data_IF_610048540041
#
_entry.id   IF_610048540041
#
_cell.length_a   1.000
_cell.length_b   1.000
_cell.length_c   1.000
_cell.angle_alpha   90.00
_cell.angle_beta   90.00
_cell.angle_gamma   90.00
#
_symmetry.space_group_name_H-M   'P 1'
#
loop_
_entity.id
_entity.type
_entity.pdbx_description
1 polymer ?
#
# COMPACT_ATOMS: atom_id res chain seq x y z
N UNK A 1 -19.90 -9.74 0.65
CA UNK A 1 -18.46 -10.84 -0.01
C UNK A 1 -17.97 -11.22 1.64
N UNK A 2 -17.48 -12.57 1.37
CA UNK A 2 -17.15 -13.89 2.07
C UNK A 2 -15.95 -13.02 3.05
N UNK A 3 -16.50 -13.03 4.28
CA UNK A 3 -15.21 -12.26 5.26
C UNK A 3 -13.79 -12.19 5.38
N UNK A 4 -13.47 -13.66 5.05
CA UNK A 4 -11.98 -13.57 4.56
C UNK A 4 -11.32 -12.92 3.48
N UNK A 5 -11.86 -12.91 2.41
CA UNK A 5 -11.96 -12.22 0.89
C UNK A 5 -11.50 -10.42 1.44
N UNK A 6 -12.75 -10.66 2.07
CA UNK A 6 -12.41 -8.99 2.36
C UNK A 6 -11.12 -8.69 3.25
N UNK A 7 -10.57 -9.43 4.19
CA UNK A 7 -9.59 -9.32 5.32
C UNK A 7 -8.27 -9.55 4.13
N UNK A 8 -8.30 -10.43 2.91
CA UNK A 8 -7.11 -10.64 2.41
C UNK A 8 -6.53 -9.43 1.30
N UNK A 9 -7.79 -8.82 1.33
CA UNK A 9 -8.00 -7.09 0.57
C UNK A 9 -6.98 -6.09 1.20
N UNK A 10 -7.50 -6.11 1.84
CA UNK A 10 -6.05 -5.44 2.99
C UNK A 10 -4.63 -5.03 2.41
N UNK A 11 -4.11 -6.86 2.32
CA UNK A 11 -2.88 -7.11 2.29
C UNK A 11 -2.54 -6.49 0.61
N UNK A 12 -3.28 -6.04 -0.30
CA UNK A 12 -2.94 -5.61 -1.29
C UNK A 12 -3.07 -3.99 -1.74
N UNK A 13 -1.39 -3.77 -1.66
CA UNK A 13 -1.59 -1.93 -2.09
C UNK A 13 -1.82 -1.60 -3.18
N UNK A 14 -2.25 -2.07 -3.76
CA UNK A 14 -2.93 -1.74 -5.28
C UNK A 14 -4.60 -0.62 -4.66
N UNK A 15 -5.15 -1.54 -3.65
CA UNK A 15 -5.72 -0.82 -3.22
C UNK A 15 -6.15 0.49 -2.57
N UNK A 16 -5.29 0.80 -2.04
CA UNK A 16 -4.63 2.17 -1.22
C UNK A 16 -4.44 3.10 -2.23
N UNK A 17 -3.67 2.52 -3.44
CA UNK A 17 -3.52 3.56 -4.68
C UNK A 17 -4.61 3.93 -5.33
N UNK A 18 -5.80 3.05 -5.54
CA UNK A 18 -6.88 3.13 -6.26
C UNK A 18 -7.81 4.05 -5.22
N UNK A 19 -7.74 4.10 -4.37
CA UNK A 19 -8.44 4.99 -3.60
C UNK A 19 -7.53 6.01 -3.02
N UNK A 20 -6.76 6.69 -3.29
CA UNK A 20 -6.16 7.84 -3.28
C UNK A 20 -6.62 8.78 -4.85
N UNK A 21 -6.23 7.72 -5.65
CA UNK A 21 -6.36 8.52 -7.26
C UNK A 21 -8.29 8.64 -7.01
N UNK A 22 -9.01 7.75 -6.96
CA UNK A 22 -10.60 8.20 -6.70
C UNK A 22 -11.07 9.68 -5.87
N UNK A 23 -9.95 9.75 -4.97
CA UNK A 23 -10.13 10.48 -3.97
C UNK A 23 -9.79 11.56 -4.67
N UNK A 24 -8.32 11.86 -4.91
CA UNK A 24 -8.12 12.89 -5.82
C UNK A 24 -8.65 13.30 -6.92
N UNK A 25 -9.91 12.90 -7.75
CA UNK A 25 -9.75 12.94 -8.98
C UNK A 25 -11.59 12.85 -8.67
N UNK A 26 -12.16 12.24 -7.96
CA UNK A 26 -13.87 12.08 -8.09
C UNK A 26 -14.21 13.38 -6.98
N UNK A 27 -13.64 13.25 -5.57
CA UNK A 27 -14.01 14.22 -4.76
C UNK A 27 -13.08 15.19 -4.45
N UNK A 28 -11.98 15.71 -4.74
CA UNK A 28 -11.25 16.85 -4.70
C UNK A 28 -10.67 16.79 -3.19
N UNK A 29 -10.62 15.70 -2.67
CA UNK A 29 -10.28 15.38 -1.25
C UNK A 29 -8.88 15.68 -0.60
N UNK A 30 -8.50 16.57 0.31
CA UNK A 30 -6.61 16.87 0.49
C UNK A 30 -6.41 15.80 1.13
N UNK A 31 -4.96 16.26 1.28
CA UNK A 31 -3.73 15.39 2.36
C UNK A 31 -4.36 14.70 3.40
N UNK A 32 -5.29 15.63 4.15
CA UNK A 32 -6.12 15.30 5.69
C UNK A 32 -7.10 14.18 5.40
N UNK A 33 -7.54 13.39 4.31
CA UNK A 33 -8.25 12.33 3.98
C UNK A 33 -7.57 10.96 3.92
N UNK A 34 -6.24 11.77 2.92
CA UNK A 34 -5.16 10.62 1.94
C UNK A 34 -4.47 9.86 2.51
N UNK A 35 -3.76 10.39 3.46
CA UNK A 35 -2.46 10.46 4.52
C UNK A 35 -2.45 8.96 4.90
N UNK A 36 -3.87 8.38 5.96
CA UNK A 36 -3.75 6.95 6.36
C UNK A 36 -3.60 5.80 4.90
N UNK A 37 -4.02 6.14 3.80
CA UNK A 37 -3.59 5.07 2.47
C UNK A 37 -2.28 5.55 1.72
N UNK A 38 -1.76 6.57 2.07
CA UNK A 38 -0.21 7.15 1.53
C UNK A 38 0.30 6.30 2.58
N UNK A 39 0.39 6.16 4.15
CA UNK A 39 1.71 6.04 5.15
C UNK A 39 1.44 4.01 4.97
N UNK A 40 -0.07 3.68 4.40
CA UNK A 40 -0.64 2.49 3.67
C UNK A 40 0.69 1.97 3.20
N UNK A 41 0.31 2.69 1.56
CA UNK A 41 1.69 2.40 0.72
C UNK A 41 2.79 2.78 1.09
N UNK A 42 3.37 3.37 2.13
CA UNK A 42 4.53 3.98 2.49
C UNK A 42 4.80 2.78 3.08
N UNK A 43 4.11 1.87 4.38
CA UNK A 43 4.87 0.93 4.71
C UNK A 43 5.16 -0.01 4.09
N UNK A 44 4.12 -0.74 2.72
CA UNK A 44 4.40 -1.69 2.05
C UNK A 44 5.89 -1.40 1.06
N UNK A 45 6.07 -0.21 0.78
CA UNK A 45 6.94 0.16 -0.07
C UNK A 45 8.29 -0.07 0.87
N UNK A 46 8.42 0.85 1.81
CA UNK A 46 9.51 -0.12 3.23
C UNK A 46 9.65 -1.40 3.24
N UNK A 47 8.31 -2.05 3.61
CA UNK A 47 8.73 -3.59 3.52
C UNK A 47 9.27 -4.66 2.10
N UNK A 48 8.65 -3.78 1.40
CA UNK A 48 8.97 -4.83 -0.09
C UNK A 48 10.61 -4.18 -0.29
N UNK A 49 11.01 -2.95 0.06
CA UNK A 49 12.50 -2.44 -0.34
C UNK A 49 13.53 -3.76 0.78
N UNK A 50 12.79 -3.45 2.31
CA UNK A 50 13.88 -3.96 3.56
C UNK A 50 13.75 -5.56 2.61
N UNK A 51 12.84 -6.59 2.05
CA UNK A 51 12.73 -7.42 1.84
C UNK A 51 14.01 -7.65 0.42
N UNK A 52 13.76 -6.70 -0.02
CA UNK A 52 14.44 -6.56 -1.29
C UNK A 52 15.97 -6.30 -0.83
N UNK A 53 16.27 -6.17 -0.23
CA UNK A 53 18.19 -5.49 0.20
C UNK A 53 18.14 -6.60 1.11
N UNK A 54 17.68 -7.11 2.45
CA UNK A 54 18.11 -8.53 2.50
C UNK A 54 17.91 -10.03 1.19
N UNK A 55 16.96 -10.08 0.53
CA UNK A 55 17.43 -11.26 -0.39
C UNK A 55 18.55 -10.79 -1.48
N UNK A 56 18.90 -9.31 -1.60
CA UNK A 56 20.42 -9.26 -2.30
C UNK A 56 21.64 -10.03 -1.39
N UNK A 57 21.81 -9.31 -0.29
CA UNK A 57 22.82 -9.80 0.52
C UNK A 57 22.89 -10.67 0.78
N UNK A 58 21.71 -11.86 0.77
CA UNK A 58 21.56 -13.23 0.91
C UNK A 58 22.31 -14.14 -0.32
N UNK A 59 22.77 -13.16 -1.93
CA UNK A 59 23.29 -14.04 -3.24
C UNK A 59 24.54 -13.10 -3.37
N UNK A 60 24.78 -12.32 -2.63
CA UNK A 60 26.37 -11.67 -2.93
C UNK A 60 27.43 -12.21 -2.09
N UNK A 61 26.85 -13.23 -1.35
CA UNK A 61 28.30 -14.51 -0.48
C UNK A 61 28.00 -15.61 -0.68
#
# INVERSE_FOLDING_TARGET
>A
MPPIIQTLTYGIPLRYFITIVRGLFLKGVGLDVLWPQALALLVFGVVILGLSVMGFRKRLS
#
